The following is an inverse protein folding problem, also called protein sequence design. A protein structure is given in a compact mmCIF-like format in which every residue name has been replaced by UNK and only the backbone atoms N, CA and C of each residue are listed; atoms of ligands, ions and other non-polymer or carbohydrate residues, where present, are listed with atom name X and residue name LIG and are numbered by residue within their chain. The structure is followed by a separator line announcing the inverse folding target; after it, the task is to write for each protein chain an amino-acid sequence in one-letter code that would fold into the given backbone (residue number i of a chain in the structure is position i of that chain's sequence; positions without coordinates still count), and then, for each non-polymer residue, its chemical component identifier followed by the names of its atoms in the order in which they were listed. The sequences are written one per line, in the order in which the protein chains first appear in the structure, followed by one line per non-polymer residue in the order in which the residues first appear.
data_IF_663762924652
#
_entry.id   IF_663762924652
#
_cell.length_a   1.000
_cell.length_b   1.000
_cell.length_c   1.000
_cell.angle_alpha   90.00
_cell.angle_beta   90.00
_cell.angle_gamma   90.00
#
_symmetry.space_group_name_H-M   'P 1'
#
loop_
_entity.id
_entity.type
_entity.pdbx_description
1 polymer ?
#
# COMPACT_ATOMS: atom_id res chain seq x y z
N UNK A 1 25.04 21.35 20.03
CA UNK A 1 23.83 20.57 21.40
C UNK A 1 23.10 20.76 21.21
N UNK A 2 21.77 21.79 20.20
CA UNK A 2 20.29 21.43 19.68
C UNK A 2 20.29 20.12 18.72
N UNK A 3 21.02 19.88 17.99
CA UNK A 3 21.34 18.71 16.78
C UNK A 3 21.47 17.69 17.05
N UNK A 4 22.33 17.51 18.48
CA UNK A 4 22.33 16.50 19.04
C UNK A 4 21.51 16.08 19.79
N UNK A 5 20.56 16.53 20.22
CA UNK A 5 19.51 16.66 21.24
C UNK A 5 18.21 16.01 20.15
N UNK A 6 18.43 16.51 18.80
CA UNK A 6 17.62 15.65 18.21
C UNK A 6 17.55 14.43 17.42
N UNK A 7 19.09 14.31 16.97
CA UNK A 7 20.01 13.65 16.33
C UNK A 7 19.34 12.11 16.63
N UNK A 8 20.06 12.68 18.17
CA UNK A 8 20.64 10.87 19.15
C UNK A 8 19.11 10.54 19.59
N UNK A 9 17.89 11.28 20.20
CA UNK A 9 16.99 10.24 20.17
C UNK A 9 15.71 9.88 19.18
N UNK A 10 15.94 10.42 18.05
CA UNK A 10 15.48 10.27 17.09
C UNK A 10 15.57 8.63 16.18
N UNK A 11 17.69 8.87 16.26
CA UNK A 11 18.01 7.51 15.65
C UNK A 11 18.29 6.43 16.82
N UNK A 12 17.95 6.85 18.15
CA UNK A 12 17.76 5.33 18.96
C UNK A 12 16.35 5.18 18.82
N UNK A 13 15.19 5.70 18.58
CA UNK A 13 13.95 5.49 18.39
C UNK A 13 13.51 4.72 16.78
N UNK A 14 14.37 4.95 15.93
CA UNK A 14 14.31 4.94 14.36
C UNK A 14 15.32 3.93 14.62
N UNK A 15 16.40 3.45 15.34
CA UNK A 15 16.74 2.04 15.02
C UNK A 15 16.23 0.89 16.11
N UNK A 16 15.61 0.95 17.17
CA UNK A 16 14.73 0.32 18.63
C UNK A 16 13.62 0.26 17.85
N UNK A 17 12.68 0.65 17.63
CA UNK A 17 11.21 1.23 17.59
C UNK A 17 10.38 0.89 16.34
N UNK A 18 11.04 1.17 15.14
CA UNK A 18 10.94 0.77 13.90
C UNK A 18 10.65 -0.33 13.15
N UNK A 19 8.81 -0.11 12.78
CA UNK A 19 8.79 -1.38 11.57
C UNK A 19 9.75 -1.08 10.42
N UNK A 20 10.58 -1.98 9.79
CA UNK A 20 11.42 -1.65 8.83
C UNK A 20 10.72 -1.17 7.08
N UNK A 21 9.23 -1.80 7.42
CA UNK A 21 8.61 -1.54 6.19
C UNK A 21 8.14 -0.02 5.77
N UNK A 22 8.25 0.60 6.77
CA UNK A 22 8.12 2.17 5.77
C UNK A 22 9.63 2.90 6.15
N UNK A 23 10.03 3.17 4.82
CA UNK A 23 11.24 4.11 4.67
C UNK A 23 11.11 5.46 4.87
N UNK A 24 9.61 6.00 5.08
CA UNK A 24 9.29 7.12 5.92
C UNK A 24 10.07 7.59 6.87
N UNK A 25 10.37 6.76 7.94
CA UNK A 25 10.89 6.77 9.57
C UNK A 25 12.61 7.97 8.98
N UNK A 26 12.80 7.67 8.15
CA UNK A 26 14.75 8.07 8.47
C UNK A 26 13.95 10.35 7.80
N UNK A 27 13.37 10.33 7.19
CA UNK A 27 12.73 11.36 6.50
C UNK A 27 13.23 12.64 7.93
N UNK A 28 13.17 12.91 9.16
CA UNK A 28 13.12 13.55 9.74
C UNK A 28 14.67 13.92 10.28
N UNK A 29 15.47 13.13 9.83
CA UNK A 29 17.04 12.87 9.81
C UNK A 29 17.64 13.54 8.58
N UNK A 30 16.97 13.37 7.50
CA UNK A 30 17.18 14.24 6.18
C UNK A 30 17.85 15.60 6.16
N UNK A 31 17.45 16.54 7.40
CA UNK A 31 17.52 17.65 7.29
C UNK A 31 19.08 17.82 8.39
N UNK A 32 18.95 17.27 9.35
CA UNK A 32 21.07 17.19 9.76
C UNK A 32 22.08 16.64 9.05
N UNK A 33 21.45 15.26 7.92
CA UNK A 33 22.15 15.25 7.42
C UNK A 33 22.70 16.24 6.02
N UNK A 34 21.54 16.25 5.42
CA UNK A 34 21.80 17.55 4.27
C UNK A 34 22.82 18.45 5.23
N UNK A 35 22.29 19.28 5.76
CA UNK A 35 23.02 20.06 6.22
C UNK A 35 24.39 19.95 6.67
N UNK A 36 25.11 18.69 7.27
CA UNK A 36 26.23 18.36 7.72
C UNK A 36 26.99 17.95 6.52
N UNK A 37 26.30 17.89 5.05
CA UNK A 37 27.73 17.46 3.94
C UNK A 37 27.29 18.67 3.08
N UNK A 38 26.21 19.72 3.34
CA UNK A 38 26.63 21.51 3.02
C UNK A 38 27.65 21.89 3.72
N UNK A 39 27.88 21.70 5.26
CA UNK A 39 28.85 22.23 5.80
C UNK A 39 30.25 21.69 5.77
N UNK A 40 30.18 20.10 5.77
CA UNK A 40 31.24 19.32 5.15
C UNK A 40 31.77 19.95 3.46
N UNK A 41 31.18 20.14 2.97
CA UNK A 41 31.88 20.47 1.14
C UNK A 41 32.20 21.89 1.61
N UNK A 42 31.61 23.02 2.25
CA UNK A 42 31.86 24.49 2.95
C UNK A 42 33.38 24.73 3.18
N UNK A 43 33.62 23.71 3.97
CA UNK A 43 35.37 23.10 4.22
C UNK A 43 36.20 23.14 3.13
N UNK A 44 35.84 22.21 2.18
CA UNK A 44 36.90 22.56 1.00
C UNK A 44 36.39 23.54 0.06
N UNK A 45 37.09 25.12 0.43
CA UNK A 45 37.02 26.42 -0.04
C UNK A 45 37.06 26.82 -1.05
N UNK A 46 38.07 26.28 -2.17
CA UNK A 46 38.18 26.38 -3.24
C UNK A 46 37.52 25.42 -4.37
N UNK A 47 36.46 24.65 -4.08
CA UNK A 47 35.91 23.39 -4.65
C UNK A 47 34.82 23.47 -3.89
N UNK A 48 34.29 24.08 -3.08
CA UNK A 48 32.90 24.36 -2.49
C UNK A 48 32.04 24.33 -3.34
N UNK A 49 31.96 25.78 -4.15
CA UNK A 49 30.87 26.61 -4.92
C UNK A 49 30.31 25.26 -6.23
N UNK A 50 31.64 24.66 -6.83
CA UNK A 50 31.06 23.40 -7.71
C UNK A 50 31.00 22.11 -6.81
N UNK A 51 30.47 22.04 -5.88
CA UNK A 51 30.40 20.57 -5.51
C UNK A 51 28.70 20.66 -4.98
N UNK A 52 28.55 22.15 -3.90
CA UNK A 52 27.51 22.72 -4.33
C UNK A 52 26.42 23.12 -5.53
N UNK A 53 27.36 22.91 -6.53
CA UNK A 53 26.17 22.84 -7.56
C UNK A 53 25.58 21.53 -8.52
N UNK A 54 27.08 20.85 -8.13
CA UNK A 54 27.21 19.63 -8.61
C UNK A 54 25.90 19.05 -8.04
N UNK A 55 25.69 19.21 -6.80
CA UNK A 55 24.78 18.58 -5.78
C UNK A 55 23.81 18.89 -5.71
N UNK A 56 23.28 20.58 -5.90
CA UNK A 56 22.16 20.94 -6.67
C UNK A 56 21.61 20.37 -7.71
N UNK A 57 22.37 20.13 -8.74
CA UNK A 57 21.98 19.78 -10.29
C UNK A 57 21.72 18.61 -10.19
N UNK A 58 22.12 17.55 -9.39
CA UNK A 58 22.06 16.22 -9.37
C UNK A 58 20.74 15.92 -8.55
N UNK A 59 20.57 16.54 -7.39
CA UNK A 59 18.87 16.69 -6.74
C UNK A 59 18.03 17.23 -7.77
N UNK A 60 17.97 18.01 -8.62
CA UNK A 60 17.20 19.16 -9.13
C UNK A 60 17.07 17.76 -10.18
N UNK A 61 17.74 17.34 -11.15
CA UNK A 61 17.72 16.00 -11.94
C UNK A 61 17.02 15.45 -11.96
N UNK A 62 17.45 14.44 -9.88
CA UNK A 62 16.07 13.45 -9.75
C UNK A 62 15.19 13.75 -9.39
N UNK A 63 14.75 14.89 -9.27
CA UNK A 63 13.42 15.68 -8.90
C UNK A 63 13.09 15.81 -10.20
N UNK A 64 13.23 16.27 -11.40
CA UNK A 64 12.65 16.53 -12.18
C UNK A 64 12.32 15.37 -13.08
N UNK A 65 12.87 13.93 -13.17
CA UNK A 65 12.63 12.76 -13.38
C UNK A 65 11.11 12.11 -12.82
N UNK A 66 11.34 12.73 -11.22
CA UNK A 66 10.16 12.20 -10.05
C UNK A 66 8.78 13.18 -10.36
N UNK A 67 9.13 14.13 -10.99
CA UNK A 67 8.25 15.22 -11.09
C UNK A 67 7.10 15.04 -12.93
N UNK A 68 7.67 14.39 -13.30
CA UNK A 68 7.79 13.65 -15.02
C UNK A 68 7.04 12.39 -14.94
N UNK A 69 7.51 11.72 -14.01
CA UNK A 69 7.56 10.08 -14.32
C UNK A 69 5.65 10.30 -12.89
N UNK A 70 5.53 11.37 -12.51
CA UNK A 70 4.15 11.13 -11.30
C UNK A 70 3.45 11.58 -12.39
N UNK A 71 2.10 10.33 -12.55
CA UNK A 71 1.29 10.35 -14.10
C UNK A 71 0.50 11.77 -13.10
N UNK A 72 -0.44 12.59 -14.74
CA UNK A 72 -1.81 12.98 -14.80
C UNK A 72 -2.96 11.88 -14.41
N UNK A 73 -2.19 10.62 -14.53
CA UNK A 73 -3.12 9.32 -13.92
C UNK A 73 -3.22 9.59 -12.57
N UNK A 74 -4.54 8.85 -12.16
CA UNK A 74 -4.22 8.95 -10.75
C UNK A 74 -3.48 7.68 -9.84
N UNK A 75 -3.03 7.43 -8.36
CA UNK A 75 -2.32 6.45 -8.17
C UNK A 75 -3.04 5.19 -8.32
N UNK A 76 -2.06 3.94 -8.71
CA UNK A 76 -3.64 2.56 -8.49
C UNK A 76 -4.47 2.47 -7.59
N UNK A 77 -3.83 2.60 -5.91
CA UNK A 77 -4.76 2.45 -4.86
C UNK A 77 -5.92 3.68 -4.94
N UNK A 78 -6.12 4.78 -5.88
CA UNK A 78 -6.69 5.57 -5.67
C UNK A 78 -7.88 5.58 -7.06
N UNK A 79 -6.86 4.76 -8.56
CA UNK A 79 -8.32 4.11 -9.56
C UNK A 79 -8.87 3.17 -8.95
N UNK A 80 -8.41 2.13 -7.99
CA UNK A 80 -9.22 1.52 -6.96
C UNK A 80 -10.57 1.73 -6.57
N UNK A 81 -10.12 2.69 -5.67
CA UNK A 81 -11.28 3.50 -4.89
C UNK A 81 -11.91 3.75 -6.07
N UNK A 82 -11.77 4.56 -6.63
CA UNK A 82 -12.72 4.82 -7.89
C UNK A 82 -13.56 4.17 -8.75
N UNK A 83 -12.93 2.90 -9.03
CA UNK A 83 -13.32 2.11 -9.65
C UNK A 83 -14.58 1.06 -8.72
N UNK A 84 -14.18 0.87 -7.48
CA UNK A 84 -14.75 0.43 -6.30
C UNK A 84 -16.05 1.17 -6.17
N UNK A 85 -16.02 2.38 -6.08
CA UNK A 85 -17.09 3.36 -5.93
C UNK A 85 -18.10 3.70 -7.05
N UNK A 86 -17.54 3.10 -7.91
CA UNK A 86 -18.34 3.14 -8.83
C UNK A 86 -19.41 1.85 -9.54
N UNK A 87 -18.33 0.81 -9.02
CA UNK A 87 -19.35 -0.83 -8.40
C UNK A 87 -20.29 -0.73 -7.95
N UNK A 88 -19.83 0.43 -6.66
CA UNK A 88 -20.86 0.25 -5.45
C UNK A 88 -22.71 1.15 -6.08
N UNK A 89 -23.20 1.22 -6.93
CA UNK A 89 -23.90 2.05 -7.13
C UNK A 89 -25.59 1.80 -7.08
N UNK A 90 -25.66 0.82 -5.50
CA UNK A 90 -26.69 0.72 -4.71
C UNK A 90 -26.99 -1.13 -4.90
N UNK A 91 -25.93 -1.82 -5.21
CA UNK A 91 -26.09 -3.29 -5.24
C UNK A 91 -25.01 -3.44 -3.73
N UNK A 92 -25.67 -4.69 -3.28
CA UNK A 92 -24.58 -5.03 -1.87
C UNK A 92 -23.34 -5.51 -2.09
N UNK A 93 -22.57 -4.85 -2.31
CA UNK A 93 -21.17 -5.15 -2.24
C UNK A 93 -20.05 -4.67 -0.72
N UNK A 94 -19.18 -5.77 -0.41
CA UNK A 94 -18.34 -5.87 0.28
C UNK A 94 -16.91 -5.99 -0.37
N UNK A 95 -15.83 -5.34 -0.06
CA UNK A 95 -14.62 -5.11 -0.56
C UNK A 95 -13.66 -5.61 0.51
N UNK A 96 -13.16 -6.62 0.51
CA UNK A 96 -12.03 -7.02 1.12
C UNK A 96 -10.53 -6.76 0.75
N UNK A 97 -9.84 -6.26 1.84
CA UNK A 97 -8.34 -5.11 1.37
C UNK A 97 -7.79 -5.64 2.44
N UNK A 98 -6.26 -4.53 1.82
CA UNK A 98 -5.50 -4.80 3.20
C UNK A 98 -5.18 -2.75 3.49
N UNK A 99 -4.43 -2.49 3.16
CA UNK A 99 -3.62 -0.78 3.14
C UNK A 99 -4.67 -0.46 2.65
N UNK A 100 -4.89 -0.72 1.32
CA UNK A 100 -5.94 0.24 0.00
C UNK A 100 -7.27 0.41 0.91
N UNK A 101 -7.93 -0.02 1.71
CA UNK A 101 -9.13 0.59 2.79
C UNK A 101 -8.83 2.12 3.27
N UNK A 102 -7.80 2.23 3.67
CA UNK A 102 -7.59 3.99 3.88
C UNK A 102 -8.05 5.08 3.01
N UNK A 103 -7.39 4.67 1.44
CA UNK A 103 -7.57 5.65 0.47
C UNK A 103 -9.16 5.51 -0.35
N UNK A 104 -9.41 4.33 -0.06
CA UNK A 104 -10.93 4.00 -0.46
C UNK A 104 -11.83 4.87 0.53
N UNK A 105 -11.92 4.92 1.96
CA UNK A 105 -12.56 5.21 3.13
C UNK A 105 -12.15 6.82 2.68
N UNK A 106 -11.13 7.03 2.97
CA UNK A 106 -11.01 8.71 2.29
C UNK A 106 -11.34 9.24 1.39
N UNK A 107 -11.44 8.64 0.44
CA UNK A 107 -12.36 9.60 -0.97
C UNK A 107 -13.81 8.86 -1.12
N UNK A 108 -14.19 8.01 -0.86
CA UNK A 108 -15.63 6.96 -0.03
C UNK A 108 -15.99 6.28 0.67
N UNK A 109 -16.04 7.53 1.56
CA UNK A 109 -16.46 6.72 2.85
C UNK A 109 -18.02 5.98 3.05
N UNK A 110 -18.73 5.83 1.90
CA UNK A 110 -19.74 5.28 1.87
C UNK A 110 -19.20 3.69 1.35
N UNK A 111 -18.58 3.76 0.56
CA UNK A 111 -18.04 2.31 -0.03
C UNK A 111 -17.82 1.40 1.01
N UNK A 112 -18.46 0.23 1.33
CA UNK A 112 -17.92 -0.89 2.45
C UNK A 112 -17.23 -1.71 2.23
N UNK A 113 -16.14 -1.20 2.72
CA UNK A 113 -15.01 -1.87 2.83
C UNK A 113 -14.38 -2.67 4.18
N UNK A 114 -13.91 -3.80 4.22
CA UNK A 114 -13.33 -4.49 5.35
C UNK A 114 -11.47 -5.16 5.14
N UNK A 115 -10.98 -4.64 6.21
CA UNK A 115 -9.68 -4.63 6.81
C UNK A 115 -8.78 -5.72 6.80
N UNK A 116 -8.45 -6.60 6.19
CA UNK A 116 -8.22 -8.34 6.79
C UNK A 116 -6.57 -8.29 6.82
N UNK A 117 -6.35 -9.05 7.72
CA UNK A 117 -4.72 -9.42 7.57
C UNK A 117 -4.64 -11.31 7.96
N UNK A 118 -5.54 -11.73 8.31
CA UNK A 118 -5.97 -12.75 8.69
C UNK A 118 -6.82 -14.03 7.95
N UNK A 119 -7.04 -15.45 8.16
CA UNK A 119 -8.02 -16.42 7.50
C UNK A 119 -9.14 -15.97 8.67
N UNK A 120 -8.65 -16.42 9.85
CA UNK A 120 -9.75 -16.18 10.70
C UNK A 120 -10.57 -15.39 10.72
N UNK A 121 -10.18 -14.18 10.64
CA UNK A 121 -11.10 -12.92 10.28
C UNK A 121 -11.69 -12.26 9.25
N UNK A 122 -11.46 -12.96 8.09
CA UNK A 122 -11.94 -13.49 6.78
C UNK A 122 -13.39 -14.13 6.99
N UNK A 123 -13.02 -15.15 7.55
CA UNK A 123 -13.56 -16.55 7.59
C UNK A 123 -15.18 -16.08 8.96
N UNK A 124 -14.86 -15.32 9.73
CA UNK A 124 -15.66 -14.81 10.68
C UNK A 124 -16.37 -13.53 10.14
N UNK A 125 -15.70 -12.56 9.52
CA UNK A 125 -16.23 -11.61 8.66
C UNK A 125 -17.62 -12.54 7.43
N UNK A 126 -16.84 -13.29 6.95
CA UNK A 126 -18.01 -13.65 5.89
C UNK A 126 -18.86 -14.72 6.81
N UNK A 127 -18.68 -15.24 7.37
CA UNK A 127 -19.71 -16.30 8.47
C UNK A 127 -20.93 -15.37 8.91
N UNK A 128 -20.48 -14.08 9.11
CA UNK A 128 -21.60 -13.10 10.25
C UNK A 128 -22.64 -12.72 9.33
N UNK A 129 -22.88 -12.64 8.35
CA UNK A 129 -23.57 -12.90 7.29
C UNK A 129 -24.41 -13.64 7.13
N UNK A 130 -25.75 -13.08 7.52
CA UNK A 130 -27.43 -13.86 7.52
C UNK A 130 -27.12 -13.94 5.95
N UNK A 131 -27.40 -13.14 4.82
CA UNK A 131 -27.33 -13.25 3.33
C UNK A 131 -26.13 -12.34 3.10
N UNK A 132 -25.32 -13.17 2.06
CA UNK A 132 -24.06 -12.68 1.61
C UNK A 132 -24.20 -11.15 0.82
N UNK A 133 -23.58 -10.48 0.76
CA UNK A 133 -23.46 -9.58 -0.26
C UNK A 133 -23.85 -10.04 -1.72
N UNK A 134 -24.33 -9.39 -2.65
CA UNK A 134 -24.27 -10.26 -3.87
C UNK A 134 -22.87 -10.18 -4.80
N UNK A 135 -22.04 -8.77 -4.65
CA UNK A 135 -20.62 -8.65 -4.71
C UNK A 135 -19.67 -8.86 -3.94
N UNK A 136 -18.86 -10.12 -3.94
CA UNK A 136 -17.86 -10.00 -2.96
C UNK A 136 -16.24 -9.75 -3.76
N UNK A 137 -15.32 -8.77 -3.17
CA UNK A 137 -14.29 -8.80 -3.37
C UNK A 137 -13.21 -8.51 -2.68
N UNK A 138 -12.03 -9.45 -3.56
CA UNK A 138 -10.58 -9.39 -2.87
C UNK A 138 -9.84 -8.99 -3.52
N UNK A 139 -8.86 -8.02 -2.76
CA UNK A 139 -7.45 -7.46 -3.52
C UNK A 139 -6.74 -8.65 -3.56
N UNK A 140 -5.91 -9.05 -4.17
CA UNK A 140 -4.67 -10.05 -4.32
C UNK A 140 -3.53 -9.81 -3.08
N UNK A 141 -3.57 -8.81 -2.43
CA UNK A 141 -2.97 -8.90 -0.70
C UNK A 141 -3.28 -9.41 -0.17
N UNK A 142 -5.16 -9.42 -0.37
CA UNK A 142 -5.96 -10.63 1.01
C UNK A 142 -5.60 -11.68 0.23
N UNK A 143 -5.78 -11.80 -1.00
CA UNK A 143 -6.01 -13.41 -1.60
C UNK A 143 -4.52 -13.97 -1.15
N UNK A 144 -3.65 -13.79 -1.15
CA UNK A 144 -2.00 -13.81 -1.46
C UNK A 144 -1.68 -14.07 0.34
N UNK A 145 -2.14 -12.77 0.96
CA UNK A 145 -2.17 -12.93 2.47
C UNK A 145 -2.83 -14.27 3.00
N UNK A 146 -3.33 -14.91 2.49
CA UNK A 146 -4.64 -16.19 3.23
C UNK A 146 -3.34 -17.33 3.08
N UNK A 147 -2.68 -17.31 2.00
CA UNK A 147 -1.47 -18.43 1.79
C UNK A 147 -2.44 -19.29 0.92
N UNK A 148 -3.53 -19.13 0.68
CA UNK A 148 -4.54 -20.20 -0.03
C UNK A 148 -4.85 -20.49 -1.80
N UNK A 149 -3.70 -21.23 -2.19
CA UNK A 149 -4.30 -21.15 -3.28
C UNK A 149 -5.56 -21.85 -4.18
N UNK A 150 -6.30 -22.47 -3.41
CA UNK A 150 -7.51 -23.16 -3.58
C UNK A 150 -8.69 -22.32 -3.83
N UNK A 151 -8.18 -20.41 -3.22
CA UNK A 151 -9.06 -20.14 -3.18
C UNK A 151 -9.40 -19.33 -4.71
N UNK A 152 -7.88 -18.86 -5.00
CA UNK A 152 -7.74 -18.05 -6.65
C UNK A 152 -9.06 -18.85 -7.37
N UNK A 153 -9.08 -20.30 -7.40
CA UNK A 153 -10.31 -21.55 -8.26
C UNK A 153 -11.75 -20.93 -8.08
N UNK A 154 -12.44 -19.77 -6.80
CA UNK A 154 -13.06 -19.59 -7.00
C UNK A 154 -13.49 -18.06 -6.93
N UNK A 155 -12.13 -17.74 -7.41
CA UNK A 155 -11.86 -15.61 -8.03
C UNK A 155 -12.14 -16.11 -9.40
N UNK A 156 -12.43 -14.52 -9.86
CA UNK A 156 -11.69 -14.00 -11.11
C UNK A 156 -11.38 -12.63 -10.82
N UNK A 157 -10.59 -11.94 -11.87
CA UNK A 157 -10.50 -11.19 -11.94
C UNK A 157 -11.00 -10.27 -12.49
N UNK A 158 -11.43 -8.90 -12.03
CA UNK A 158 -12.51 -7.90 -12.35
C UNK A 158 -12.09 -7.03 -12.52
N UNK A 159 -10.85 -6.29 -11.90
CA UNK A 159 -10.05 -5.61 -12.37
C UNK A 159 -8.39 -5.48 -12.25
N UNK A 160 -7.71 -4.61 -12.72
CA UNK A 160 -6.09 -4.80 -12.53
C UNK A 160 -5.35 -3.15 -12.58
N UNK A 161 -5.26 -2.80 -11.63
CA UNK A 161 -4.23 -1.00 -11.70
C UNK A 161 -2.65 -1.54 -11.91
N UNK A 162 -2.39 -0.55 -12.70
CA UNK A 162 -1.09 -0.30 -12.90
C UNK A 162 -0.61 0.79 -12.56
N UNK A 163 0.38 1.41 -11.85
CA UNK A 163 1.70 2.35 -12.02
C UNK A 163 2.95 2.17 -12.14
N UNK A 164 3.55 3.49 -12.02
CA UNK A 164 5.05 3.23 -11.62
C UNK A 164 5.39 2.44 -10.81
N UNK A 165 6.10 1.66 -10.58
CA UNK A 165 6.98 0.80 -9.51
C UNK A 165 7.95 2.04 -8.50
N UNK A 166 8.43 2.85 -9.57
CA UNK A 166 9.32 3.72 -8.36
C UNK A 166 8.64 4.81 -7.98
N UNK A 167 7.77 4.93 -8.41
CA UNK A 167 6.89 5.73 -7.72
C UNK A 167 6.01 4.89 -6.44
N UNK A 168 5.30 4.02 -6.94
CA UNK A 168 4.70 3.36 -6.09
C UNK A 168 4.92 2.00 -5.62
N UNK A 169 6.44 1.96 -4.95
CA UNK A 169 7.02 0.43 -4.77
C UNK A 169 6.64 -0.88 -4.31
N UNK A 170 5.42 -0.37 -3.37
CA UNK A 170 4.31 -1.23 -2.76
C UNK A 170 3.19 -1.56 -3.62
N UNK A 171 2.89 -0.60 -4.10
CA UNK A 171 1.59 -0.69 -4.45
C UNK A 171 1.27 -0.20 -5.67
N UNK A 172 2.10 -0.38 -6.84
CA UNK A 172 2.28 -0.11 -8.26
C UNK A 172 1.40 -1.73 -9.20
N UNK A 173 0.87 -2.44 -8.46
CA UNK A 173 0.13 -3.36 -9.41
C UNK A 173 -0.45 -3.87 -8.35
N UNK A 174 -1.88 -3.42 -8.72
CA UNK A 174 -2.91 -4.37 -7.68
C UNK A 174 -4.04 -4.88 -8.68
N UNK A 175 -4.82 -6.11 -7.95
CA UNK A 175 -5.84 -6.97 -9.28
C UNK A 175 -6.74 -6.73 -7.74
N UNK A 176 -8.17 -6.66 -8.28
CA UNK A 176 -9.09 -6.91 -7.88
C UNK A 176 -9.56 -7.91 -8.25
N UNK A 177 -10.08 -8.72 -7.61
CA UNK A 177 -10.63 -10.16 -7.92
C UNK A 177 -12.27 -10.23 -6.90
N UNK A 178 -13.17 -10.48 -7.99
CA UNK A 178 -14.84 -10.95 -7.31
C UNK A 178 -15.00 -12.29 -7.45
N UNK A 179 -16.11 -13.23 -6.61
CA UNK A 179 -16.07 -14.67 -6.26
C UNK A 179 -16.97 -14.71 -7.36
N UNK A 180 -16.86 -15.63 -7.90
CA UNK A 180 -17.57 -16.02 -9.18
C UNK A 180 -19.12 -16.63 -8.35
N UNK A 181 -20.44 -16.03 -8.89
CA UNK A 181 -21.42 -16.18 -8.92
C UNK A 181 -21.66 -17.60 -9.27
N UNK A 182 -21.17 -18.46 -9.99
CA UNK A 182 -21.13 -20.05 -10.65
C UNK A 182 -20.79 -21.13 -9.36
N UNK A 183 -19.63 -20.63 -8.90
CA UNK A 183 -18.83 -21.38 -7.50
C UNK A 183 -19.30 -20.56 -6.14
N UNK A 184 -20.04 -19.51 -6.34
CA UNK A 184 -20.18 -19.21 -4.87
C UNK A 184 -21.00 -19.79 -3.62
N UNK A 185 -21.71 -20.98 -4.35
CA UNK A 185 -21.64 -21.85 -2.71
C UNK A 185 -20.85 -23.03 -2.65
N UNK A 186 -20.03 -23.65 -3.76
CA UNK A 186 -18.48 -24.14 -2.89
C UNK A 186 -17.77 -23.49 -2.43
N UNK A 187 -17.97 -22.22 -2.74
CA UNK A 187 -16.38 -21.07 -1.78
C UNK A 187 -17.46 -21.14 -0.43
N UNK A 188 -18.43 -20.79 -0.05
CA UNK A 188 -18.97 -21.11 1.07
C UNK A 188 -18.88 -21.68 1.51
N UNK A 189 -18.82 -23.47 1.50
CA UNK A 189 -18.57 -24.69 1.81
C UNK A 189 -17.39 -24.47 2.12
N UNK A 190 -16.29 -24.77 1.36
CA UNK A 190 -14.38 -23.97 1.49
C UNK A 190 -14.56 -23.25 2.95
N UNK A 191 -15.14 -21.87 2.86
CA UNK A 191 -14.81 -20.85 4.28
C UNK A 191 -15.07 -22.20 4.98
N UNK A 192 -16.51 -22.31 5.38
CA UNK A 192 -17.16 -23.09 6.39
C UNK A 192 -15.99 -24.03 7.10
N UNK A 193 -15.56 -25.32 6.38
CA UNK A 193 -15.21 -26.40 6.49
C UNK A 193 -13.49 -26.32 7.04
N UNK A 194 -13.15 -24.45 7.19
CA UNK A 194 -11.78 -24.25 8.58
C UNK A 194 -10.71 -24.48 7.81
N UNK A 195 -10.86 -25.55 6.07
CA UNK A 195 -9.28 -25.89 6.15
C UNK A 195 -8.49 -24.49 5.45
N UNK A 196 -7.89 -24.36 6.53
CA UNK A 196 -6.22 -23.61 5.94
C UNK A 196 -5.58 -24.86 5.11
N UNK A 197 -5.04 -24.40 4.27
CA UNK A 197 -4.03 -25.68 3.13
C UNK A 197 -3.11 -25.35 4.13
N UNK A 198 -2.11 -26.54 4.12
CA UNK A 198 -1.46 -26.80 5.23
C UNK A 198 0.12 -26.21 3.99
N UNK A 199 0.27 -25.21 5.43
CA UNK A 199 1.87 -24.27 5.07
C UNK A 199 1.55 -22.97 6.03
N UNK A 200 1.56 -22.91 7.39
CA UNK A 200 2.09 -22.47 8.53
C UNK A 200 3.95 -22.67 8.61
#
# INVERSE_FOLDING_TARGET
MLLFLWIVPYLLWAFFAQNVEKPRHILPLMIPLIWGIVWGLQQWRRFSPILLTALAASTAAVGVIQVREQPVTDSPMAQLAHYVAQADRGESSIIYTYEEERVIRYLYPSVTTVRLRKWSDFQASILAYSVLPDHVYLTDRVLDGFHNEQLKEYVKEAARFRGSEWLYPTYHDIVLYEVRQDKRQEWIRLIKTGQQPAGS
#
